data_IF_724725810677
#
_entry.id   IF_724725810677
#
_cell.length_a   1.000
_cell.length_b   1.000
_cell.length_c   1.000
_cell.angle_alpha   90.00
_cell.angle_beta   90.00
_cell.angle_gamma   90.00
#
_symmetry.space_group_name_H-M   'P 1'
#
loop_
_entity.id
_entity.type
_entity.pdbx_description
1 polymer ?
#
# COMPACT_ATOMS: atom_id res chain seq x y z
N UNK A 1 8.57 -8.42 -8.42
CA UNK A 1 7.82 -7.06 -8.63
C UNK A 1 7.44 -6.44 -7.39
N UNK A 2 5.98 -6.08 -6.91
CA UNK A 2 5.67 -5.53 -5.40
C UNK A 2 3.98 -5.92 -5.68
N UNK A 3 3.45 -6.09 -4.84
CA UNK A 3 2.07 -5.64 -4.66
C UNK A 3 1.25 -5.74 -3.51
N UNK A 4 1.06 -4.60 -3.11
CA UNK A 4 0.04 -4.16 -2.10
C UNK A 4 -0.84 -4.37 -1.95
N UNK A 5 -1.36 -4.71 -1.12
CA UNK A 5 -2.13 -5.27 -0.57
C UNK A 5 -3.50 -4.61 0.39
N UNK A 6 -4.82 -4.67 0.55
CA UNK A 6 -5.48 -4.00 1.73
C UNK A 6 -6.41 -4.87 2.27
N UNK A 7 -6.20 -5.71 2.80
CA UNK A 7 -7.10 -6.88 2.84
C UNK A 7 -7.57 -6.89 3.89
N UNK A 8 -7.11 -5.70 4.87
CA UNK A 8 -8.26 -5.44 6.22
C UNK A 8 -9.78 -5.36 6.03
N UNK A 9 -10.19 -6.17 7.38
CA UNK A 9 -9.76 -6.55 8.61
C UNK A 9 -9.78 -8.19 8.82
N UNK A 10 -9.64 -8.87 7.44
CA UNK A 10 -10.18 -10.22 7.19
C UNK A 10 -9.25 -10.91 7.91
N UNK A 11 -7.32 -10.58 7.51
CA UNK A 11 -6.08 -11.17 8.04
C UNK A 11 -5.86 -10.74 9.86
N UNK A 12 -6.21 -9.61 9.86
CA UNK A 12 -5.26 -8.98 11.20
C UNK A 12 -5.66 -10.00 12.61
N UNK A 13 -6.72 -10.67 13.04
CA UNK A 13 -7.17 -11.30 13.94
C UNK A 13 -5.93 -12.23 13.93
N UNK A 14 -5.96 -12.93 12.75
CA UNK A 14 -5.28 -14.00 12.67
C UNK A 14 -3.25 -13.96 12.63
N UNK A 15 -3.04 -13.10 11.87
CA UNK A 15 -1.84 -12.05 12.05
C UNK A 15 -1.19 -11.82 13.42
N UNK A 16 -2.52 -11.16 14.55
CA UNK A 16 -1.79 -11.15 15.74
C UNK A 16 -1.98 -12.12 16.66
N UNK A 17 -3.04 -13.11 16.10
CA UNK A 17 -2.30 -14.52 17.01
C UNK A 17 -1.29 -15.06 17.00
N UNK A 18 -1.10 -15.48 15.37
CA UNK A 18 0.53 -16.02 15.23
C UNK A 18 1.53 -15.86 15.22
N UNK A 19 1.77 -14.58 14.98
CA UNK A 19 2.90 -13.67 15.28
C UNK A 19 2.94 -13.08 16.59
N UNK A 20 2.03 -12.71 17.68
CA UNK A 20 1.99 -12.59 18.58
C UNK A 20 1.94 -10.73 18.40
N UNK A 21 1.84 -10.41 17.72
CA UNK A 21 1.80 -8.64 17.38
C UNK A 21 0.81 -7.92 18.76
N UNK A 22 0.99 -6.72 19.26
CA UNK A 22 0.10 -5.81 20.23
C UNK A 22 -1.67 -5.89 19.53
N UNK A 23 -1.91 -6.05 20.12
CA UNK A 23 -3.79 -5.96 19.68
C UNK A 23 -3.86 -4.36 19.11
N UNK A 24 -3.01 -3.53 20.13
CA UNK A 24 -3.16 -2.09 19.46
C UNK A 24 -2.17 -1.96 18.23
N UNK A 25 -1.90 -2.56 17.76
CA UNK A 25 -1.73 -2.47 16.16
C UNK A 25 -2.13 -2.95 15.25
N UNK A 26 -2.35 -1.77 14.12
CA UNK A 26 -3.46 -1.37 13.29
C UNK A 26 -2.75 -1.96 11.59
N UNK A 27 -2.82 -2.82 11.45
CA UNK A 27 -2.56 -3.25 10.16
C UNK A 27 -3.21 -2.75 8.80
N UNK A 28 -2.25 -2.07 8.19
CA UNK A 28 -2.54 -1.23 7.07
C UNK A 28 -2.93 -1.93 5.69
N UNK A 29 -1.68 -2.34 5.79
CA UNK A 29 -1.47 -2.95 4.32
C UNK A 29 -0.52 -4.52 4.49
N UNK A 30 -0.23 -4.87 3.72
CA UNK A 30 0.69 -6.04 2.93
C UNK A 30 1.06 -5.72 1.65
N UNK A 31 2.53 -5.48 1.97
CA UNK A 31 3.46 -5.53 0.68
C UNK A 31 3.95 -6.72 0.26
N UNK A 32 3.44 -7.32 -1.08
CA UNK A 32 4.25 -9.00 -1.20
C UNK A 32 4.96 -8.57 -2.17
N UNK A 33 6.17 -8.94 -2.28
CA UNK A 33 7.35 -8.50 -3.22
C UNK A 33 8.15 -9.82 -3.76
N UNK A 34 8.94 -9.62 -4.63
CA UNK A 34 9.50 -10.64 -5.26
C UNK A 34 10.36 -10.70 -6.54
N UNK A 35 10.81 -12.17 -7.42
CA UNK A 35 10.95 -11.72 -8.78
C UNK A 35 9.78 -11.19 -9.68
N UNK A 36 10.19 -10.31 -10.85
CA UNK A 36 9.45 -9.66 -11.62
C UNK A 36 8.26 -10.72 -12.75
N UNK A 37 7.35 -10.87 -12.60
CA UNK A 37 6.64 -11.96 -13.31
C UNK A 37 5.98 -11.32 -14.59
N UNK A 38 6.72 -9.93 -15.11
CA UNK A 38 6.74 -8.68 -16.08
C UNK A 38 6.95 -7.75 -16.05
N UNK A 39 6.66 -6.93 -17.07
CA UNK A 39 6.87 -5.16 -16.71
C UNK A 39 5.74 -4.46 -16.07
N UNK A 40 5.74 -3.85 -15.06
CA UNK A 40 4.75 -2.83 -14.61
C UNK A 40 4.04 -2.66 -15.53
N UNK A 41 2.46 -2.32 -15.16
CA UNK A 41 1.48 -1.89 -16.49
C UNK A 41 1.65 -0.21 -16.38
N UNK A 42 0.97 0.62 -17.62
CA UNK A 42 0.96 1.72 -17.83
C UNK A 42 0.41 2.53 -16.18
N UNK A 43 1.29 3.77 -15.99
CA UNK A 43 0.49 4.37 -14.69
C UNK A 43 0.09 5.95 -15.16
N UNK A 44 -1.29 5.93 -15.14
CA UNK A 44 -1.63 7.18 -15.29
C UNK A 44 -1.21 8.56 -14.28
N UNK A 45 -1.46 9.57 -14.77
CA UNK A 45 -0.82 10.81 -13.74
C UNK A 45 -2.18 12.02 -14.10
N UNK A 46 -2.32 12.40 -13.08
CA UNK A 46 -3.70 13.51 -13.12
C UNK A 46 -2.31 14.74 -13.68
N UNK A 47 -3.42 15.52 -14.33
CA UNK A 47 -2.88 16.90 -14.76
C UNK A 47 -2.05 17.97 -14.00
N UNK A 48 -1.14 18.61 -14.29
CA UNK A 48 -0.17 19.45 -12.83
C UNK A 48 -0.70 20.41 -11.95
N UNK A 49 -1.59 20.99 -12.83
CA UNK A 49 -2.38 22.17 -12.57
C UNK A 49 -3.40 21.77 -11.39
N UNK A 50 -3.41 20.15 -11.17
CA UNK A 50 -4.13 19.75 -10.26
C UNK A 50 -3.48 19.17 -8.81
N UNK A 51 -2.53 19.24 -8.99
CA UNK A 51 -1.44 18.64 -7.96
C UNK A 51 -0.48 19.61 -7.58
N UNK A 52 -0.29 20.91 -8.21
CA UNK A 52 0.43 21.92 -7.92
C UNK A 52 -0.07 23.33 -8.10
N UNK A 53 0.24 23.91 -6.53
CA UNK A 53 -0.43 25.12 -6.95
C UNK A 53 0.76 26.03 -6.57
N UNK A 54 1.02 27.37 -7.08
CA UNK A 54 1.77 28.13 -6.96
C UNK A 54 0.84 29.66 -6.63
N UNK A 55 1.47 30.08 -5.20
CA UNK A 55 1.59 31.50 -5.05
C UNK A 55 2.41 32.14 -5.29
N UNK A 56 2.78 33.06 -5.56
CA UNK A 56 3.63 34.47 -5.78
C UNK A 56 2.89 35.56 -4.91
N UNK A 57 4.28 36.31 -4.41
CA UNK A 57 3.67 37.30 -3.74
C UNK A 57 2.60 38.66 -4.90
#
# INVERSE_FOLDING_TARGET
GANLQHYNPLVDAKVQEIWKVPTAWKLNAQLVFGGRAGEPGEKDFKPLEERVKFAGL
#
